data_IF_760612789213
#
_entry.id   IF_760612789213
#
_cell.length_a   1.000
_cell.length_b   1.000
_cell.length_c   1.000
_cell.angle_alpha   90.00
_cell.angle_beta   90.00
_cell.angle_gamma   90.00
#
_symmetry.space_group_name_H-M   'P 1'
#
loop_
_entity.id
_entity.type
_entity.pdbx_description
1 polymer ?
#
# COMPACT_ATOMS: atom_id res chain seq x y z
N UNK A 1 -21.63 7.73 4.77
CA UNK A 1 -20.85 7.24 4.33
C UNK A 1 -21.38 5.91 3.02
N UNK A 2 -20.26 6.47 1.95
CA UNK A 2 -21.10 5.54 0.58
C UNK A 2 -20.26 4.63 0.68
N UNK A 3 -20.89 3.51 -0.06
CA UNK A 3 -20.42 2.03 -0.18
C UNK A 3 -20.91 1.37 -1.44
N UNK A 4 -19.27 0.60 -1.73
CA UNK A 4 -19.39 -0.01 -2.75
C UNK A 4 -19.27 -1.60 -2.56
N UNK A 5 -20.53 -1.92 -2.50
CA UNK A 5 -20.77 -3.80 -2.23
C UNK A 5 -20.02 -4.26 -2.98
N UNK A 6 -19.20 -5.35 -3.46
CA UNK A 6 -18.37 -6.36 -4.41
C UNK A 6 -18.58 -7.75 -3.81
N UNK A 7 -19.68 -7.99 -2.40
CA UNK A 7 -19.81 -9.21 -2.57
C UNK A 7 -20.54 -10.12 -2.96
N UNK A 8 -21.50 -8.73 -3.97
CA UNK A 8 -22.86 -9.35 -4.63
C UNK A 8 -22.39 -9.22 -6.31
N UNK A 9 -21.59 -8.55 -6.56
CA UNK A 9 -21.03 -8.73 -8.13
C UNK A 9 -19.50 -8.40 -8.24
N UNK A 10 -18.97 -9.34 -9.08
CA UNK A 10 -17.35 -9.29 -9.06
C UNK A 10 -16.78 -7.82 -9.94
N UNK A 11 -17.95 -7.25 -10.92
CA UNK A 11 -17.68 -6.39 -11.68
C UNK A 11 -18.68 -5.08 -11.69
N UNK A 12 -18.25 -4.17 -10.24
CA UNK A 12 -18.74 -3.09 -10.02
C UNK A 12 -17.87 -2.06 -10.71
N UNK A 13 -18.81 -0.83 -10.85
CA UNK A 13 -18.02 0.58 -11.42
C UNK A 13 -17.49 0.60 -10.39
N UNK A 14 -16.03 1.55 -10.39
CA UNK A 14 -15.36 2.39 -10.09
C UNK A 14 -14.93 3.58 -10.18
N UNK A 15 -15.63 4.15 -11.00
CA UNK A 15 -15.94 5.41 -11.58
C UNK A 15 -16.26 6.87 -10.67
N UNK A 16 -17.00 6.30 -9.91
CA UNK A 16 -17.64 7.28 -8.45
C UNK A 16 -16.57 7.39 -7.82
N UNK A 17 -15.46 6.06 -7.32
CA UNK A 17 -14.80 5.98 -6.67
C UNK A 17 -13.33 6.69 -7.09
N UNK A 18 -12.91 6.70 -8.53
CA UNK A 18 -11.90 7.35 -9.15
C UNK A 18 -12.23 9.15 -8.80
N UNK A 19 -13.47 8.94 -9.21
CA UNK A 19 -13.73 10.52 -9.36
C UNK A 19 -13.73 11.27 -7.49
N UNK A 20 -13.73 10.26 -6.97
CA UNK A 20 -13.60 11.11 -5.74
C UNK A 20 -12.24 11.16 -4.90
N UNK A 21 -11.47 10.05 -5.43
CA UNK A 21 -10.12 9.73 -5.28
C UNK A 21 -9.24 11.03 -5.90
N UNK A 22 -9.55 11.55 -7.03
CA UNK A 22 -9.02 12.14 -8.10
C UNK A 22 -9.57 13.87 -7.24
N UNK A 23 -10.44 14.04 -6.59
CA UNK A 23 -10.71 14.83 -5.86
C UNK A 23 -9.75 15.58 -4.41
N UNK A 24 -9.48 14.26 -4.39
CA UNK A 24 -8.92 14.17 -2.91
C UNK A 24 -9.36 13.83 -1.92
N UNK A 25 -10.40 12.67 -2.33
CA UNK A 25 -10.91 12.09 -0.96
C UNK A 25 -9.88 10.54 -0.74
N UNK A 26 -10.48 10.32 0.33
CA UNK A 26 -10.23 8.69 1.22
C UNK A 26 -11.42 7.66 0.91
N UNK A 27 -10.78 6.66 0.23
CA UNK A 27 -11.56 4.63 0.24
C UNK A 27 -10.69 4.24 0.86
N UNK A 28 -11.38 3.16 1.73
CA UNK A 28 -11.10 2.13 2.45
C UNK A 28 -11.21 1.12 1.33
N UNK A 29 -10.65 0.11 1.51
CA UNK A 29 -10.71 -1.38 0.68
C UNK A 29 -10.35 -2.14 0.43
N UNK A 30 -10.34 -3.55 0.42
CA UNK A 30 -9.66 -4.80 0.69
C UNK A 30 -8.98 -4.64 -0.26
N UNK A 31 -7.66 -5.52 0.42
CA UNK A 31 -5.93 -5.75 -0.04
C UNK A 31 -6.38 -7.28 -0.01
N UNK A 32 -4.80 -8.11 -0.27
CA UNK A 32 -4.72 -9.44 0.02
C UNK A 32 -3.96 -9.86 1.34
N UNK A 33 -4.30 -9.02 1.51
CA UNK A 33 -3.92 -9.16 3.60
C UNK A 33 -4.67 -8.45 4.44
N UNK A 34 -5.08 -7.38 4.31
CA UNK A 34 -6.00 -6.26 5.13
C UNK A 34 -6.66 -5.69 4.74
N UNK A 35 -7.95 -4.64 5.00
CA UNK A 35 -8.48 -3.20 4.81
C UNK A 35 -7.22 -2.42 4.54
N UNK A 36 -6.89 -1.99 3.48
CA UNK A 36 -6.68 -0.75 3.32
C UNK A 36 -7.16 0.61 3.45
N UNK A 37 -6.37 2.37 3.62
CA UNK A 37 -6.96 3.23 3.49
C UNK A 37 -6.08 4.19 2.53
N UNK A 38 -6.62 4.93 1.87
CA UNK A 38 -5.69 5.88 1.12
C UNK A 38 -6.51 6.58 0.42
N UNK A 39 -5.85 7.43 -1.16
CA UNK A 39 -6.20 7.95 -1.83
C UNK A 39 -5.16 8.62 -2.74
N UNK A 40 -5.57 9.96 -3.60
CA UNK A 40 -4.10 10.04 -4.55
C UNK A 40 -2.72 10.41 -3.46
N UNK A 41 -1.95 10.45 -4.15
CA UNK A 41 -0.24 10.36 -3.92
C UNK A 41 -0.54 12.26 -3.50
N UNK A 42 -0.91 12.91 -2.42
CA UNK A 42 -0.72 14.21 -1.67
C UNK A 42 -0.59 14.09 -0.62
N UNK A 43 0.05 15.50 -0.04
CA UNK A 43 0.03 16.17 0.98
C UNK A 43 -0.80 15.94 1.72
N UNK A 44 -1.91 16.30 1.20
CA UNK A 44 -3.13 16.62 1.72
C UNK A 44 -4.08 15.38 2.08
N UNK A 45 -3.75 14.45 1.28
CA UNK A 45 -4.55 13.19 1.28
C UNK A 45 -3.35 12.04 2.85
N UNK A 46 -2.45 12.45 2.46
CA UNK A 46 -1.42 11.96 3.85
C UNK A 46 -2.09 12.36 4.89
N UNK A 47 -2.52 13.83 5.37
CA UNK A 47 -2.48 14.91 6.40
C UNK A 47 -3.74 13.92 6.85
N UNK A 48 -4.74 13.72 6.19
CA UNK A 48 -6.20 12.96 6.24
C UNK A 48 -6.00 11.53 6.43
N UNK A 49 -4.74 10.70 6.30
CA UNK A 49 -4.69 9.62 6.59
C UNK A 49 -3.99 9.27 7.86
N UNK A 50 -3.47 10.17 8.65
CA UNK A 50 -2.68 10.33 9.24
C UNK A 50 -3.94 10.53 10.52
N UNK A 51 -5.01 11.64 10.45
CA UNK A 51 -5.93 11.66 11.20
C UNK A 51 -6.53 10.54 11.68
N UNK A 52 -7.01 9.90 10.22
CA UNK A 52 -8.02 8.78 10.58
C UNK A 52 -7.09 7.63 11.55
N UNK A 53 -6.02 7.45 11.10
CA UNK A 53 -4.91 6.73 12.27
C UNK A 53 -4.53 7.18 13.92
N UNK A 54 -5.30 8.22 14.47
CA UNK A 54 -4.77 8.80 15.34
C UNK A 54 -3.54 9.58 15.56
N UNK A 55 -2.65 9.69 14.43
CA UNK A 55 -0.98 9.63 14.70
C UNK A 55 -0.74 11.12 15.09
N UNK A 56 -0.03 11.49 15.88
CA UNK A 56 0.37 12.71 16.10
C UNK A 56 1.47 13.18 15.54
N UNK A 57 2.67 11.88 14.59
CA UNK A 57 3.53 12.41 13.59
C UNK A 57 3.01 11.28 12.45
N UNK A 58 3.04 12.27 11.29
CA UNK A 58 3.05 11.50 10.25
C UNK A 58 4.26 10.11 9.47
N UNK A 59 3.78 9.34 9.45
CA UNK A 59 4.76 8.19 8.86
C UNK A 59 4.02 8.32 7.59
N UNK A 60 5.53 8.01 6.91
CA UNK A 60 5.18 7.71 5.13
C UNK A 60 4.45 6.15 5.05
N UNK A 61 3.50 7.10 3.76
CA UNK A 61 2.27 5.60 3.20
C UNK A 61 3.29 4.70 2.36
N UNK A 62 2.66 3.29 2.45
CA UNK A 62 2.83 2.58 1.37
C UNK A 62 2.27 3.43 0.09
N UNK A 63 2.76 3.66 -1.44
CA UNK A 63 2.45 3.63 -2.97
C UNK A 63 1.95 2.06 -3.29
N UNK A 64 0.83 2.25 -3.15
CA UNK A 64 0.22 1.28 -4.28
C UNK A 64 0.57 1.19 -5.62
N UNK A 65 1.18 0.54 -6.43
CA UNK A 65 0.98 0.90 -8.18
C UNK A 65 1.10 -0.74 -9.05
N UNK A 66 0.56 -0.04 -10.31
CA UNK A 66 0.36 -0.82 -11.20
C UNK A 66 1.21 -1.70 -11.68
N UNK A 67 2.45 -1.46 -12.06
CA UNK A 67 4.04 -1.78 -12.50
C UNK A 67 5.39 -1.53 -12.37
N UNK A 68 6.24 -1.84 -12.64
CA UNK A 68 7.67 -0.88 -12.25
C UNK A 68 7.53 -0.44 -12.91
N UNK A 69 7.14 0.12 -14.54
CA UNK A 69 7.03 1.29 -15.22
C UNK A 69 6.39 3.04 -14.42
N UNK A 70 5.30 2.79 -13.80
CA UNK A 70 5.34 3.62 -12.81
C UNK A 70 5.97 4.12 -11.67
N UNK A 71 7.19 3.71 -11.43
CA UNK A 71 8.00 4.25 -10.39
C UNK A 71 9.40 3.79 -11.01
N UNK A 72 9.94 3.56 -12.52
CA UNK A 72 11.16 3.17 -12.86
C UNK A 72 11.80 4.32 -12.80
N UNK A 73 11.66 5.67 -12.30
CA UNK A 73 12.88 7.00 -11.59
C UNK A 73 12.92 6.66 -10.46
N UNK A 74 12.64 5.69 -9.56
CA UNK A 74 12.82 5.14 -8.13
C UNK A 74 14.31 4.90 -8.39
N UNK A 75 15.38 4.80 -7.10
CA UNK A 75 16.95 3.87 -7.27
C UNK A 75 16.64 2.77 -7.10
N UNK A 76 16.14 1.85 -8.59
CA UNK A 76 16.51 0.54 -8.03
C UNK A 76 17.72 -0.49 -8.40
N UNK A 77 17.64 -0.84 -7.36
CA UNK A 77 19.33 -1.82 -6.50
C UNK A 77 18.96 -3.20 -7.46
N UNK A 78 19.96 -4.27 -8.02
CA UNK A 78 19.72 -5.54 -8.30
C UNK A 78 18.78 -6.26 -7.06
N UNK A 79 19.21 -5.84 -6.23
CA UNK A 79 18.22 -6.59 -4.86
C UNK A 79 17.39 -6.40 -5.02
N UNK A 80 16.48 -5.31 -5.09
CA UNK A 80 15.50 -4.67 -5.23
C UNK A 80 14.42 -5.35 -6.71
N UNK A 81 15.11 -5.38 -7.68
CA UNK A 81 14.53 -5.81 -9.06
C UNK A 81 14.43 -7.08 -8.76
N UNK A 82 15.43 -8.05 -8.15
CA UNK A 82 15.29 -9.53 -7.91
C UNK A 82 13.91 -9.73 -6.69
N UNK A 83 13.99 -8.93 -5.93
CA UNK A 83 12.80 -9.08 -4.94
C UNK A 83 11.18 -8.49 -5.52
N UNK A 84 10.97 -7.58 -6.21
CA UNK A 84 10.32 -7.27 -6.87
C UNK A 84 9.74 -8.38 -7.54
N UNK A 85 10.74 -8.95 -8.95
CA UNK A 85 10.22 -10.02 -9.92
C UNK A 85 10.20 -11.46 -9.46
N UNK A 86 10.29 -11.35 -8.14
CA UNK A 86 10.19 -12.87 -7.16
C UNK A 86 9.05 -12.78 -6.76
N UNK A 87 8.40 -11.54 -6.02
CA UNK A 87 7.33 -11.33 -4.92
C UNK A 87 6.26 -10.74 -5.73
N UNK A 88 6.34 -10.08 -6.61
CA UNK A 88 5.50 -9.02 -6.50
C UNK A 88 4.59 -9.35 -8.44
N UNK A 89 3.23 -9.42 -8.74
CA UNK A 89 1.97 -9.09 -7.37
C UNK A 89 2.20 -9.85 -5.96
N UNK A 90 2.44 -9.20 -5.60
CA UNK A 90 2.48 -10.30 -3.66
C UNK A 90 2.38 -9.42 -2.18
N UNK A 91 2.55 -9.85 -0.95
CA UNK A 91 2.50 -9.32 -0.21
C UNK A 91 4.04 -8.73 0.16
N UNK A 92 4.61 -7.93 -0.76
CA UNK A 92 5.83 -7.09 -0.13
C UNK A 92 5.76 -6.08 -0.58
N UNK A 93 6.68 -5.39 0.11
CA UNK A 93 6.76 -3.65 0.00
C UNK A 93 7.91 -3.64 0.22
N UNK A 94 8.54 -3.16 -0.91
CA UNK A 94 9.70 -2.11 -1.14
C UNK A 94 10.46 -0.71 -1.13
N UNK A 95 11.21 -0.10 0.17
CA UNK A 95 11.43 1.12 0.87
C UNK A 95 12.71 1.06 -0.45
N UNK A 96 11.96 2.35 -1.27
CA UNK A 96 13.44 2.72 -2.81
C UNK A 96 13.45 4.14 -2.23
N UNK A 97 15.16 4.61 -2.50
CA UNK A 97 15.42 5.99 -2.62
C UNK A 97 14.42 6.64 -3.86
N UNK A 98 14.28 7.92 -3.54
CA UNK A 98 13.39 8.64 -4.30
C UNK A 98 13.99 10.30 -4.07
N UNK A 99 15.41 9.97 -4.66
CA UNK A 99 16.30 11.77 -4.19
C UNK A 99 15.79 12.58 -5.02
N UNK A 100 14.73 12.63 -6.14
CA UNK A 100 14.42 13.50 -7.07
C UNK A 100 12.73 14.44 -6.82
N UNK A 101 12.18 13.14 -5.38
CA UNK A 101 10.96 13.74 -5.50
C UNK A 101 9.66 13.29 -6.01
N UNK A 102 9.80 12.25 -6.84
CA UNK A 102 8.40 11.78 -7.71
C UNK A 102 7.57 11.60 -6.74
N UNK A 103 7.55 11.34 -5.51
CA UNK A 103 6.44 11.22 -4.34
C UNK A 103 6.70 12.47 -3.42
N UNK A 104 5.49 13.32 -3.52
CA UNK A 104 5.32 14.14 -1.93
C UNK A 104 5.30 13.87 -1.05
N UNK A 105 5.97 14.32 0.21
CA UNK A 105 6.06 14.74 1.33
C UNK A 105 4.74 13.73 2.12
N UNK A 106 5.08 13.08 3.15
CA UNK A 106 3.67 11.89 4.12
C UNK A 106 3.93 10.40 3.05
N UNK A 107 3.80 10.85 1.96
CA UNK A 107 4.46 9.80 0.82
C UNK A 107 5.67 9.33 0.58
N UNK A 108 6.43 9.82 0.78
CA UNK A 108 7.80 9.83 0.56
C UNK A 108 8.53 10.27 2.30
N UNK A 109 9.27 10.03 2.86
CA UNK A 109 10.09 10.10 4.18
C UNK A 109 10.25 11.16 3.62
N UNK A 110 10.80 12.46 4.50
CA UNK A 110 11.53 13.33 3.72
C UNK A 110 12.64 13.58 4.26
N UNK A 111 13.16 12.69 5.34
CA UNK A 111 14.08 12.88 6.42
C UNK A 111 15.42 11.81 5.25
N UNK A 112 15.29 10.46 4.90
CA UNK A 112 16.23 9.62 4.14
C UNK A 112 15.67 9.96 2.65
N UNK A 113 14.19 10.47 2.09
CA UNK A 113 14.03 10.59 0.80
C UNK A 113 13.99 9.27 0.15
N UNK A 114 13.24 8.56 1.07
CA UNK A 114 12.29 7.25 0.74
C UNK A 114 11.01 7.26 0.49
N UNK A 115 10.49 6.18 -0.50
CA UNK A 115 9.53 5.77 -0.69
C UNK A 115 8.87 3.91 -0.42
N UNK A 116 7.93 3.86 0.01
CA UNK A 116 7.85 2.70 0.43
C UNK A 116 6.39 2.16 -1.07
N UNK A 117 6.77 1.17 -1.72
CA UNK A 117 5.82 0.57 -2.62
C UNK A 117 5.60 -0.45 -3.01
N UNK A 118 4.38 -0.90 -3.39
CA UNK A 118 3.71 -2.65 -3.14
C UNK A 118 3.35 -2.31 -4.56
N UNK A 119 3.34 -3.64 -5.10
CA UNK A 119 2.07 -4.04 -6.41
C UNK A 119 1.39 -5.43 -5.56
N UNK A 120 0.16 -5.11 -5.14
CA UNK A 120 -0.84 -5.81 -5.05
C UNK A 120 -1.49 -6.98 -5.97
N UNK A 121 -1.91 -8.24 -5.48
CA UNK A 121 -2.27 -9.22 -6.35
C UNK A 121 -3.97 -8.57 -6.08
N UNK A 122 -4.77 -8.20 -5.59
CA UNK A 122 -5.78 -8.06 -5.30
C UNK A 122 -6.75 -7.69 -6.34
N UNK A 123 -7.93 -7.98 -6.88
CA UNK A 123 -8.36 -7.55 -7.86
C UNK A 123 -8.95 -5.93 -8.09
N UNK A 124 -9.08 -5.92 -6.50
CA UNK A 124 -10.08 -4.16 -6.30
C UNK A 124 -8.51 -3.36 -6.58
N UNK A 125 -7.64 -3.70 -5.91
CA UNK A 125 -6.45 -2.83 -5.85
C UNK A 125 -5.42 -2.59 -7.35
N UNK A 126 -5.67 -3.67 -7.94
CA UNK A 126 -4.91 -3.20 -9.32
C UNK A 126 -6.18 -2.52 -10.04
N UNK A 127 -7.35 -2.33 -9.91
CA UNK A 127 -8.50 -1.77 -11.15
C UNK A 127 -7.99 -0.66 -10.54
N UNK A 128 -8.16 -0.35 -9.40
CA UNK A 128 -8.13 1.32 -8.73
C UNK A 128 -6.94 2.04 -9.29
N UNK A 129 -5.35 1.46 -9.28
CA UNK A 129 -4.41 1.76 -9.38
C UNK A 129 -4.60 1.81 -11.12
N UNK A 130 -4.79 1.13 -11.59
CA UNK A 130 -4.91 1.04 -13.38
C UNK A 130 -6.10 2.35 -13.83
N UNK A 131 -7.18 2.21 -13.23
CA UNK A 131 -7.91 3.25 -13.35
C UNK A 131 -7.74 4.84 -13.52
N UNK A 132 -7.04 4.68 -12.21
CA UNK A 132 -6.88 6.07 -11.85
C UNK A 132 -5.73 6.30 -12.61
N UNK A 133 -4.53 5.42 -13.23
CA UNK A 133 -3.46 5.56 -13.65
C UNK A 133 -1.90 6.39 -12.94
N UNK A 134 -2.22 6.09 -11.58
CA UNK A 134 -1.15 6.84 -10.83
C UNK A 134 -1.13 6.05 -9.64
N UNK A 135 -0.02 5.95 -8.79
CA UNK A 135 0.05 5.55 -7.46
C UNK A 135 -0.90 5.66 -6.71
N UNK A 136 -1.28 4.62 -5.75
CA UNK A 136 -2.35 5.41 -4.34
C UNK A 136 -1.74 4.78 -3.22
N UNK A 137 -1.90 5.73 -2.57
CA UNK A 137 -1.54 5.83 -1.41
C UNK A 137 -2.36 4.95 -0.11
N UNK A 138 -1.36 4.61 0.41
CA UNK A 138 -2.14 2.55 1.51
C UNK A 138 -1.63 3.22 2.96
N UNK A 139 -2.44 2.45 3.86
CA UNK A 139 -1.99 2.16 4.88
C UNK A 139 -2.77 1.00 5.47
N UNK A 140 -3.12 0.47 6.60
CA UNK A 140 -3.78 -0.32 6.72
C UNK A 140 -4.84 0.47 7.49
N UNK A 141 -6.41 -0.20 7.56
CA UNK A 141 -7.38 0.41 8.30
C UNK A 141 -7.45 -0.13 10.10
N UNK A 142 -6.96 1.04 10.41
CA UNK A 142 -7.22 0.98 12.01
C UNK A 142 -6.28 2.11 12.83
N UNK A 143 -6.82 2.37 13.91
CA UNK A 143 -5.47 3.33 14.60
C UNK A 143 -4.56 2.43 14.94
N UNK A 144 -3.71 3.45 15.08
CA UNK A 144 -2.27 3.18 15.31
C UNK A 144 -1.90 2.25 16.86
N UNK A 145 -1.43 0.97 16.46
CA UNK A 145 -0.98 0.19 17.69
C UNK A 145 -1.89 -1.04 17.25
N UNK A 146 -3.53 -1.17 16.76
CA UNK A 146 -4.37 -1.94 17.18
C UNK A 146 -4.81 -3.27 15.77
N UNK A 147 -4.89 -4.15 15.88
CA UNK A 147 -4.95 -4.84 15.03
C UNK A 147 -5.73 -4.50 13.60
N UNK A 148 -4.78 -4.42 12.43
CA UNK A 148 -5.59 -4.73 11.08
C UNK A 148 -7.19 -5.04 11.33
N UNK A 149 -7.99 -4.51 10.05
CA UNK A 149 -9.29 -4.99 10.17
C UNK A 149 -9.45 -5.85 8.64
N UNK A 150 -10.10 -7.14 8.62
CA UNK A 150 -10.32 -8.04 7.98
C UNK A 150 -11.72 -8.08 7.02
N UNK A 151 -12.69 -7.79 7.77
CA UNK A 151 -13.65 -7.40 7.25
C UNK A 151 -14.60 -6.05 6.61
N UNK A 152 -15.16 -5.97 5.63
CA UNK A 152 -16.36 -4.87 5.26
C UNK A 152 -17.22 -4.12 6.14
N UNK A 153 -17.70 -5.10 7.61
CA UNK A 153 -18.64 -5.06 8.02
C UNK A 153 -17.78 -4.30 9.15
N UNK A 154 -16.49 -4.89 9.85
CA UNK A 154 -15.55 -4.20 10.54
C UNK A 154 -14.99 -3.02 10.38
N UNK A 155 -14.76 -2.37 8.75
CA UNK A 155 -14.65 -0.98 7.98
C UNK A 155 -15.16 -0.35 8.21
N UNK A 156 -16.64 -0.84 7.72
CA UNK A 156 -17.91 0.11 7.77
C UNK A 156 -18.04 0.93 9.07
N UNK A 157 -17.89 -0.10 10.20
CA UNK A 157 -18.03 0.25 11.92
C UNK A 157 -17.17 1.00 12.46
N UNK A 158 -15.75 0.97 12.02
CA UNK A 158 -14.55 1.60 12.43
C UNK A 158 -14.90 3.09 11.60
N UNK A 159 -15.00 3.33 10.44
CA UNK A 159 -15.14 4.64 9.68
C UNK A 159 -16.44 5.39 10.25
N UNK A 160 -17.40 4.89 10.66
CA UNK A 160 -18.61 5.39 11.70
C UNK A 160 -18.49 5.59 13.15
N UNK A 161 -17.47 4.88 13.68
CA UNK A 161 -16.99 5.33 15.09
C UNK A 161 -16.26 6.68 15.17
N UNK A 162 -15.43 6.85 14.01
CA UNK A 162 -14.28 8.03 13.83
C UNK A 162 -14.97 9.33 13.12
N UNK A 163 -16.45 8.92 12.88
CA UNK A 163 -17.18 9.95 11.93
C UNK A 163 -16.86 10.16 10.88
N UNK A 164 -15.44 9.11 9.98
CA UNK A 164 -15.65 9.27 8.59
C UNK A 164 -16.16 9.54 7.50
N UNK A 165 -17.29 9.89 7.23
CA UNK A 165 -18.79 9.31 6.81
C UNK A 165 -18.45 10.14 5.00
N UNK A 166 -17.69 10.36 4.75
CA UNK A 166 -17.24 10.99 2.97
C UNK A 166 -16.31 10.14 2.59
N UNK A 167 -15.20 9.35 3.75
CA UNK A 167 -15.12 7.91 3.19
C UNK A 167 -15.52 6.91 2.33
N UNK A 168 -15.27 6.81 1.11
CA UNK A 168 -15.53 5.76 0.37
C UNK A 168 -15.00 4.10 0.73
N UNK A 169 -16.23 3.29 1.36
CA UNK A 169 -15.86 1.79 1.48
C UNK A 169 -16.11 0.84 -0.06
N UNK A 170 -15.00 0.02 -0.33
CA UNK A 170 -15.31 -0.81 -0.96
C UNK A 170 -14.99 -1.87 -0.55
N UNK A 171 -16.82 -2.34 -0.03
CA UNK A 171 -16.78 -3.48 0.76
C UNK A 171 -16.32 -5.08 -0.42
N UNK A 172 -15.28 -5.85 -0.17
CA UNK A 172 -15.51 -6.87 -0.42
C UNK A 172 -15.59 -8.35 0.55
N UNK A 173 -16.21 -8.08 1.47
CA UNK A 173 -16.29 -8.81 1.98
C UNK A 173 -15.75 -9.07 3.79
N UNK A 174 -15.19 -10.52 3.62
CA UNK A 174 -14.16 -11.00 4.70
C UNK A 174 -12.87 -11.87 4.17
N UNK A 175 -11.72 -10.96 4.38
CA UNK A 175 -10.53 -11.41 3.82
C UNK A 175 -10.06 -13.11 4.48
N UNK A 176 -9.07 -13.64 4.24
CA UNK A 176 -8.62 -15.03 5.17
C UNK A 176 -7.50 -14.41 5.91
N UNK A 177 -7.30 -15.04 6.52
CA UNK A 177 -5.94 -14.50 7.68
C UNK A 177 -4.54 -14.27 7.01
N UNK A 178 -4.57 -13.03 7.46
CA UNK A 178 -3.15 -13.07 6.80
C UNK A 178 -2.20 -12.01 7.47
N UNK A 179 -0.69 -12.24 7.83
CA UNK A 179 -0.14 -11.26 8.21
C UNK A 179 -0.08 -9.70 7.01
N UNK A 180 0.34 -8.96 7.86
CA UNK A 180 0.27 -7.34 6.94
C UNK A 180 1.92 -7.47 5.94
N UNK A 181 2.17 -6.89 4.55
CA UNK A 181 2.98 -7.17 3.99
C UNK A 181 4.34 -7.48 4.42
N UNK A 182 5.77 -8.15 4.13
CA UNK A 182 6.74 -7.51 4.59
C UNK A 182 7.51 -6.69 4.04
N UNK A 183 8.30 -5.98 4.65
CA UNK A 183 8.77 -4.53 4.52
C UNK A 183 10.36 -4.82 4.17
N UNK A 184 11.22 -4.76 3.13
CA UNK A 184 12.36 -4.74 2.62
C UNK A 184 13.03 -3.06 3.10
N UNK A 185 14.17 -2.94 3.43
CA UNK A 185 14.88 -1.51 2.59
C UNK A 185 15.97 -1.94 1.81
N UNK A 186 15.81 -1.50 0.78
CA UNK A 186 16.13 -1.24 -0.59
C UNK A 186 17.50 -0.23 -0.71
N UNK A 187 17.61 0.52 0.11
CA UNK A 187 18.51 1.55 -0.32
C UNK A 187 19.69 1.46 0.32
N UNK A 188 20.25 0.12 0.88
CA UNK A 188 21.55 -0.37 0.84
C UNK A 188 21.45 -1.68 0.41
N UNK A 189 23.08 -1.90 0.70
CA UNK A 189 23.44 -3.22 0.12
C UNK A 189 24.11 -3.86 1.27
N UNK A 190 24.09 -4.48 2.27
CA UNK A 190 22.73 -5.70 1.68
C UNK A 190 21.19 -5.22 2.00
N UNK A 191 20.30 -5.43 1.65
CA UNK A 191 19.24 -5.03 1.57
C UNK A 191 19.00 -5.51 3.79
N UNK A 192 17.82 -4.84 4.14
CA UNK A 192 16.92 -5.60 5.54
C UNK A 192 15.52 -5.26 5.64
N UNK A 193 15.12 -6.77 6.01
CA UNK A 193 14.22 -6.85 6.37
C UNK A 193 13.63 -5.74 7.91
N UNK A 194 12.87 -4.68 7.26
CA UNK A 194 12.31 -3.87 8.67
C UNK A 194 10.95 -4.65 8.94
N UNK A 195 10.38 -5.42 8.37
CA UNK A 195 8.98 -5.48 9.25
C UNK A 195 8.85 -7.29 8.46
N UNK A 196 9.24 -8.15 9.06
CA UNK A 196 8.96 -9.57 8.78
C UNK A 196 7.13 -9.35 8.66
N UNK A 197 6.53 -10.25 8.00
CA UNK A 197 4.83 -10.31 7.54
C UNK A 197 4.92 -11.60 6.54
N UNK A 198 3.83 -11.36 6.00
CA UNK A 198 3.13 -12.64 5.22
C UNK A 198 4.43 -13.42 4.28
N UNK A 199 5.17 -12.92 4.01
CA UNK A 199 6.41 -13.29 3.70
C UNK A 199 7.38 -13.41 4.57
N UNK A 200 8.18 -14.76 5.02
CA UNK A 200 8.83 -14.87 6.43
C UNK A 200 10.39 -14.24 5.57
N UNK A 201 11.52 -13.91 6.35
CA UNK A 201 12.60 -12.91 6.24
C UNK A 201 13.55 -13.99 5.31
N UNK A 202 13.31 -15.37 6.01
CA UNK A 202 14.10 -16.14 5.13
C UNK A 202 14.20 -16.48 3.58
N UNK A 203 13.30 -16.39 3.38
CA UNK A 203 12.68 -16.41 1.63
C UNK A 203 12.86 -15.10 1.13
N UNK A 204 13.29 -13.57 2.01
CA UNK A 204 14.20 -12.44 1.58
C UNK A 204 15.43 -12.54 1.31
N UNK A 205 15.93 -13.68 2.06
CA UNK A 205 17.68 -13.86 2.33
C UNK A 205 17.62 -14.34 0.94
N UNK A 206 17.16 -15.88 0.53
CA UNK A 206 17.57 -16.24 -0.21
C UNK A 206 17.54 -16.10 -1.67
N UNK A 207 16.18 -15.33 -1.52
CA UNK A 207 16.18 -14.69 -3.02
C UNK A 207 17.07 -13.47 -3.61
N UNK A 208 17.93 -13.07 -2.13
CA UNK A 208 18.93 -11.96 -2.46
C UNK A 208 20.27 -12.64 -3.14
N UNK A 209 20.37 -13.73 -2.06
CA UNK A 209 21.69 -14.67 -1.93
C UNK A 209 21.92 -15.14 -3.03
N UNK A 210 21.00 -15.82 -3.81
CA UNK A 210 21.03 -15.97 -5.49
C UNK A 210 21.35 -14.84 -6.34
N UNK A 211 21.52 -14.30 -6.26
CA UNK A 211 22.08 -12.93 -7.05
C UNK A 211 23.57 -12.98 -6.92
N UNK A 212 24.10 -12.85 -5.28
CA UNK A 212 25.76 -13.16 -5.55
C UNK A 212 25.79 -14.81 -5.80
N UNK A 213 25.51 -15.31 -6.14
CA UNK A 213 26.12 -16.51 -6.31
C UNK A 213 25.93 -16.75 -7.89
N UNK A 214 25.24 -16.01 -8.39
CA UNK A 214 25.24 -15.52 -9.91
C UNK A 214 26.81 -15.43 -10.82
N UNK A 215 27.49 -14.72 -9.86
CA UNK A 215 28.58 -13.47 -10.58
C UNK A 215 29.69 -14.37 -10.71
N UNK A 216 29.71 -15.67 -10.56
CA UNK A 216 30.85 -16.45 -10.51
C UNK A 216 31.28 -17.24 -11.96
#
# INVERSE_FOLDING_TARGET
MPVLDLTAAQEADLAPVIAHIRGGGLVAYPTETVYGIGGACSIEVSARVSEVKGRREAKALIALISGYESVSALQWTPGAKRLASTFWPGPLTLVLGDPTGIFPDGVRNAENKTVAVRMSPHSVVSRLVQELGEPLTSTSLNRSGEPPITTGAEALDFLDQIKMSEVWLIDGGSLPPSAPSTIVDCTNNPQSVLREGAIPAELIRHAIEEINGSVE
#
